data_IF_743722541600
#
_entry.id   IF_743722541600
#
_cell.length_a   1.000
_cell.length_b   1.000
_cell.length_c   1.000
_cell.angle_alpha   90.00
_cell.angle_beta   90.00
_cell.angle_gamma   90.00
#
_symmetry.space_group_name_H-M   'P 1'
#
loop_
_entity.id
_entity.type
_entity.pdbx_description
1 polymer ?
#
# COMPACT_ATOMS: atom_id res chain seq x y z
N UNK A 1 19.98 -20.75 24.82
CA UNK A 1 18.48 -19.90 23.89
C UNK A 1 18.72 -20.45 22.52
N UNK A 2 19.56 -21.21 21.95
CA UNK A 2 19.32 -21.31 20.26
C UNK A 2 18.27 -22.65 20.16
N UNK A 3 18.13 -23.44 20.95
CA UNK A 3 16.61 -24.35 20.97
C UNK A 3 15.98 -24.11 20.99
N UNK A 4 15.43 -22.80 21.07
CA UNK A 4 13.93 -21.95 21.42
C UNK A 4 13.28 -21.88 20.08
N UNK A 5 12.35 -22.33 19.68
CA UNK A 5 11.64 -21.87 18.38
C UNK A 5 10.98 -20.54 18.13
N UNK A 6 10.72 -19.87 16.60
CA UNK A 6 10.61 -18.88 16.62
C UNK A 6 9.33 -17.96 17.05
N UNK A 7 8.39 -18.43 17.54
CA UNK A 7 7.19 -18.29 17.89
C UNK A 7 7.60 -17.95 19.47
N UNK A 8 8.73 -17.82 19.87
CA UNK A 8 9.37 -17.42 21.31
C UNK A 8 8.37 -15.91 21.47
N UNK A 9 7.91 -15.14 21.96
CA UNK A 9 7.67 -14.59 22.66
C UNK A 9 8.56 -13.46 22.89
N UNK A 10 8.79 -11.80 22.84
CA UNK A 10 9.85 -11.21 23.32
C UNK A 10 9.26 -9.76 23.21
N UNK A 11 9.53 -8.88 23.99
CA UNK A 11 9.13 -7.68 24.44
C UNK A 11 10.96 -6.76 24.03
N UNK A 12 10.46 -5.45 23.40
CA UNK A 12 11.73 -4.39 23.10
C UNK A 12 10.80 -2.92 23.30
N UNK A 13 11.63 -1.66 23.55
CA UNK A 13 11.40 -0.62 22.86
C UNK A 13 11.68 -0.06 21.83
N UNK A 14 10.73 0.35 20.83
CA UNK A 14 10.90 0.79 19.64
C UNK A 14 10.69 2.25 19.91
N UNK A 15 11.78 3.29 19.35
CA UNK A 15 11.31 4.42 19.16
C UNK A 15 11.65 5.02 17.70
N UNK A 16 10.68 5.72 16.96
CA UNK A 16 10.65 6.33 15.78
C UNK A 16 10.16 7.66 15.91
N UNK A 17 10.18 8.40 14.40
CA UNK A 17 9.11 9.53 13.98
C UNK A 17 8.27 8.93 13.57
N UNK A 18 7.67 9.89 13.06
CA UNK A 18 6.16 9.90 12.94
C UNK A 18 6.35 9.66 11.37
N UNK A 19 7.54 9.82 10.49
CA UNK A 19 7.39 10.33 8.94
C UNK A 19 7.49 8.75 8.56
N UNK A 20 8.79 7.84 9.65
CA UNK A 20 9.20 6.62 9.23
C UNK A 20 8.24 5.43 10.17
N UNK A 21 7.71 6.04 10.90
CA UNK A 21 6.08 4.86 11.52
C UNK A 21 5.57 4.92 10.23
N UNK A 22 5.13 5.68 9.52
CA UNK A 22 3.82 5.90 8.62
C UNK A 22 4.52 4.82 7.17
N UNK A 23 6.05 5.00 7.19
CA UNK A 23 6.45 4.19 6.09
C UNK A 23 6.53 3.06 6.11
N UNK A 24 6.75 2.63 7.37
CA UNK A 24 6.69 1.14 8.22
C UNK A 24 5.04 0.56 7.72
N UNK A 25 4.28 1.26 8.10
CA UNK A 25 2.78 1.12 8.52
C UNK A 25 2.11 0.36 7.06
N UNK A 26 2.68 1.64 6.25
CA UNK A 26 2.43 1.37 4.99
C UNK A 26 2.64 -0.46 4.40
N UNK A 27 4.37 -0.89 4.66
CA UNK A 27 4.97 -2.08 3.95
C UNK A 27 4.18 -2.90 5.02
N UNK A 28 4.18 -2.51 5.97
CA UNK A 28 3.00 -4.22 7.04
C UNK A 28 2.09 -4.20 7.46
N UNK A 29 1.61 -3.18 7.13
CA UNK A 29 -0.67 -3.24 6.53
C UNK A 29 -0.87 -3.85 5.29
N UNK A 30 0.05 -3.90 4.13
CA UNK A 30 -0.19 -4.81 3.15
C UNK A 30 -0.59 -5.80 3.06
N UNK A 31 -1.83 -6.32 2.09
CA UNK A 31 -1.56 -7.68 2.14
C UNK A 31 -1.08 -8.86 1.97
N UNK A 32 -0.03 -8.38 1.32
CA UNK A 32 0.97 -9.54 1.00
C UNK A 32 2.31 -9.62 2.36
N UNK A 33 2.10 -8.97 3.59
CA UNK A 33 2.73 -8.79 4.22
C UNK A 33 2.57 -10.06 5.24
N UNK A 34 2.78 -10.65 6.00
CA UNK A 34 2.65 -11.85 7.00
C UNK A 34 1.59 -11.67 8.11
N UNK A 35 0.87 -12.78 8.35
CA UNK A 35 -0.48 -12.40 8.94
C UNK A 35 -0.26 -11.38 10.33
N UNK A 36 0.93 -12.09 11.19
CA UNK A 36 1.43 -11.63 12.30
C UNK A 36 1.57 -10.05 12.69
N UNK A 37 2.52 -9.51 11.87
CA UNK A 37 2.96 -8.73 11.29
C UNK A 37 1.88 -7.24 10.95
N UNK A 38 1.25 -8.01 10.14
CA UNK A 38 0.34 -6.93 9.85
C UNK A 38 -0.80 -7.00 10.91
N UNK A 39 -1.08 -7.72 11.64
CA UNK A 39 -2.32 -7.70 13.27
C UNK A 39 -1.65 -6.42 13.97
N UNK A 40 -0.16 -6.52 14.54
CA UNK A 40 0.35 -5.68 14.72
C UNK A 40 0.44 -4.12 14.10
N UNK A 41 0.81 -4.05 12.92
CA UNK A 41 0.53 -3.22 11.95
C UNK A 41 -1.26 -2.17 12.01
N UNK A 42 -2.01 -3.17 11.84
CA UNK A 42 -3.52 -2.35 12.23
C UNK A 42 -3.58 -2.22 13.53
N UNK A 43 -3.21 -2.07 14.57
CA UNK A 43 -3.28 -2.26 16.02
C UNK A 43 -2.46 -0.76 16.45
N UNK A 44 -1.28 -0.59 15.47
CA UNK A 44 -0.50 1.01 15.61
C UNK A 44 -1.50 2.01 14.89
N UNK A 45 -1.92 1.36 13.72
CA UNK A 45 -2.88 1.99 12.91
C UNK A 45 -3.89 3.03 13.56
N UNK A 46 -4.43 2.34 14.45
CA UNK A 46 -5.76 2.61 15.22
C UNK A 46 -5.12 3.65 16.20
N UNK A 47 -3.66 3.70 16.76
CA UNK A 47 -3.04 4.54 17.64
C UNK A 47 -2.90 5.90 16.66
N UNK A 48 -2.36 5.73 15.93
CA UNK A 48 -1.65 6.85 14.90
C UNK A 48 -3.53 7.18 14.35
N UNK A 49 -4.18 7.24 14.44
CA UNK A 49 -5.32 7.34 14.01
C UNK A 49 -6.43 8.25 15.17
N UNK A 50 -5.80 8.00 16.25
CA UNK A 50 -6.25 8.61 17.07
C UNK A 50 -5.54 10.05 17.88
N UNK A 51 -4.38 9.78 18.01
CA UNK A 51 -3.21 10.45 18.30
C UNK A 51 -3.20 11.88 17.03
N UNK A 52 -2.74 11.59 16.23
CA UNK A 52 -2.87 12.16 15.01
C UNK A 52 -3.24 12.44 13.79
N UNK A 53 -4.89 12.61 14.21
CA UNK A 53 -6.12 12.41 13.39
C UNK A 53 -5.98 12.71 11.87
N UNK A 54 -4.93 14.48 11.83
CA UNK A 54 -4.79 15.05 10.65
C UNK A 54 -3.76 14.38 9.96
N UNK A 55 -2.75 13.96 9.96
CA UNK A 55 -1.50 13.48 9.58
C UNK A 55 -2.04 11.95 9.07
N UNK A 56 -3.19 10.91 9.83
CA UNK A 56 -3.43 9.93 9.09
C UNK A 56 -4.37 10.19 8.28
N UNK A 57 -5.24 11.23 8.27
CA UNK A 57 -6.26 11.48 7.16
C UNK A 57 -5.54 11.40 5.54
N UNK A 58 -4.34 12.12 5.48
CA UNK A 58 -3.56 12.90 4.88
C UNK A 58 -2.72 11.25 4.17
N UNK A 59 -2.18 10.43 5.30
CA UNK A 59 -1.73 9.49 5.00
C UNK A 59 -2.61 8.46 4.30
N UNK A 60 -3.85 8.22 4.71
CA UNK A 60 -4.74 7.69 4.20
C UNK A 60 -5.32 8.16 2.68
N UNK A 61 -5.35 8.92 2.70
CA UNK A 61 -5.95 9.38 0.95
C UNK A 61 -4.87 9.41 0.41
N UNK A 62 -3.36 9.54 0.42
CA UNK A 62 -2.78 10.01 -0.54
C UNK A 62 -1.64 8.39 -0.19
N UNK A 63 -1.34 7.64 0.41
CA UNK A 63 -1.07 6.44 0.36
C UNK A 63 -1.45 5.21 0.39
N UNK A 64 -2.66 4.91 0.88
CA UNK A 64 -3.56 3.53 1.23
C UNK A 64 -4.45 3.60 0.37
N UNK A 65 -5.27 4.99 0.27
CA UNK A 65 -6.15 4.71 -0.73
C UNK A 65 -5.80 5.44 -2.11
N UNK A 66 -4.67 5.97 -2.30
CA UNK A 66 -4.11 6.10 -3.50
C UNK A 66 -3.39 5.75 -4.23
N UNK A 67 -3.20 5.42 -5.57
CA UNK A 67 -2.49 4.97 -6.69
C UNK A 67 -1.33 5.55 -7.90
N UNK A 68 -0.36 5.01 -7.29
CA UNK A 68 1.12 5.60 -8.46
C UNK A 68 0.85 5.08 -9.61
N UNK A 69 0.70 5.74 -10.80
CA UNK A 69 0.63 5.15 -12.00
C UNK A 69 1.89 5.50 -12.70
N UNK A 70 2.62 4.50 -13.49
CA UNK A 70 3.81 4.68 -14.48
C UNK A 70 3.68 5.54 -15.52
N UNK A 71 4.40 6.88 -16.21
CA UNK A 71 4.28 8.27 -17.16
C UNK A 71 3.53 7.15 -18.34
N UNK A 72 4.02 5.55 -18.80
CA UNK A 72 3.06 4.74 -19.77
C UNK A 72 1.55 4.55 -19.45
N UNK A 73 1.43 4.27 -17.91
CA UNK A 73 -0.33 4.43 -17.59
C UNK A 73 -0.85 5.42 -17.54
N UNK A 74 -0.61 6.76 -17.29
CA UNK A 74 -0.90 7.69 -17.62
C UNK A 74 -1.52 7.54 -19.37
N UNK A 75 -0.33 7.62 -19.93
CA UNK A 75 -0.77 7.74 -21.33
C UNK A 75 -1.48 7.12 -21.72
N UNK A 76 -1.58 5.70 -21.73
CA UNK A 76 -3.13 4.95 -21.61
C UNK A 76 -3.95 5.32 -21.18
N UNK A 77 -4.41 5.74 -19.57
CA UNK A 77 -5.44 6.03 -19.14
C UNK A 77 -5.72 7.40 -19.64
N UNK A 78 -5.27 8.62 -20.53
CA UNK A 78 -5.76 10.02 -20.99
C UNK A 78 -6.00 9.36 -22.61
N UNK A 79 -5.87 7.90 -23.06
CA UNK A 79 -5.88 7.33 -24.19
C UNK A 79 -8.04 7.39 -23.94
N UNK A 80 -7.93 5.97 -22.96
CA UNK A 80 -8.88 5.70 -22.34
C UNK A 80 -10.42 6.69 -21.99
N UNK A 81 -9.75 7.72 -21.57
CA UNK A 81 -10.70 9.13 -21.32
C UNK A 81 -11.35 10.25 -22.20
N UNK A 82 -10.45 9.62 -23.00
CA UNK A 82 -10.68 10.35 -24.92
C UNK A 82 -11.51 9.36 -25.54
N UNK A 83 -12.18 8.05 -24.67
CA UNK A 83 -12.94 7.44 -25.44
C UNK A 83 -12.15 6.17 -26.39
N UNK A 84 -11.22 5.79 -26.52
CA UNK A 84 -10.42 5.11 -27.25
C UNK A 84 -10.29 3.87 -26.60
N UNK A 85 -11.18 2.42 -27.71
CA UNK A 85 -10.79 1.45 -27.00
C UNK A 85 -9.35 1.05 -26.82
N UNK A 86 -8.86 0.66 -25.82
CA UNK A 86 -7.29 0.83 -25.81
C UNK A 86 -7.34 -0.67 -24.94
N UNK A 87 -6.78 -1.78 -26.03
CA UNK A 87 -6.58 -3.57 -25.62
C UNK A 87 -4.78 -2.96 -24.88
N UNK A 88 -4.63 -4.26 -24.21
CA UNK A 88 -3.26 -4.40 -24.04
C UNK A 88 -1.91 -4.56 -25.02
N UNK A 89 -2.63 -5.17 -26.10
CA UNK A 89 -1.86 -5.60 -27.23
C UNK A 89 -1.42 -4.05 -28.39
N UNK A 90 -2.19 -3.17 -28.00
CA UNK A 90 -1.76 -1.55 -28.42
C UNK A 90 -1.46 -0.71 -27.59
N UNK A 91 -1.59 -1.06 -26.22
CA UNK A 91 -1.45 -0.12 -25.31
C UNK A 91 -0.13 0.40 -24.98
N UNK A 92 1.27 -0.64 -25.60
CA UNK A 92 2.66 -0.72 -25.12
C UNK A 92 3.09 -0.79 -23.60
N UNK A 93 2.16 -1.19 -22.80
CA UNK A 93 2.62 -1.55 -21.35
C UNK A 93 2.99 -3.22 -21.29
N UNK A 94 3.78 -3.59 -20.66
CA UNK A 94 3.75 -5.20 -20.04
C UNK A 94 2.66 -5.52 -19.48
N UNK A 95 2.58 -7.13 -20.07
CA UNK A 95 1.36 -7.48 -19.11
C UNK A 95 1.29 -7.07 -17.29
N UNK A 96 2.15 -6.94 -17.03
CA UNK A 96 2.22 -6.83 -15.45
C UNK A 96 1.52 -5.37 -14.96
N UNK A 97 2.27 -4.38 -15.96
CA UNK A 97 1.98 -3.30 -15.37
C UNK A 97 0.26 -2.86 -16.28
N UNK A 98 -0.42 -4.12 -17.16
CA UNK A 98 -0.96 -3.35 -17.60
C UNK A 98 -2.34 -4.07 -16.56
N UNK A 99 -1.99 -5.42 -15.33
CA UNK A 99 -2.62 -5.66 -14.40
C UNK A 99 -2.77 -4.55 -13.47
N UNK A 100 -1.37 -4.09 -13.30
CA UNK A 100 -1.52 -2.92 -12.52
C UNK A 100 -2.22 -1.49 -12.28
N UNK A 101 -2.58 -1.40 -14.05
CA UNK A 101 -3.66 0.01 -14.24
C UNK A 101 -4.86 -1.05 -14.00
N UNK A 102 -5.41 -2.25 -14.32
CA UNK A 102 -6.50 -2.52 -14.45
C UNK A 102 -6.92 -2.44 -13.09
N UNK A 103 -6.30 -2.83 -11.99
CA UNK A 103 -6.11 -2.88 -10.76
C UNK A 103 -6.42 -1.55 -9.69
N UNK A 104 -5.85 -0.36 -10.46
CA UNK A 104 -5.73 0.64 -9.60
C UNK A 104 -6.91 1.36 -10.47
N UNK A 105 -7.90 1.17 -11.43
CA UNK A 105 -9.03 1.46 -11.82
C UNK A 105 -10.06 0.94 -11.39
N UNK A 106 -10.32 -0.53 -10.95
CA UNK A 106 -11.31 -0.97 -10.51
C UNK A 106 -11.93 -0.65 -9.49
N UNK A 107 -13.32 -0.19 -9.52
CA UNK A 107 -13.99 -0.31 -8.01
C UNK A 107 -13.41 -0.78 -6.61
N UNK A 108 -13.37 0.28 -5.46
CA UNK A 108 -13.08 -0.21 -4.30
C UNK A 108 -13.84 -1.94 -4.06
N UNK A 109 -13.35 -3.14 -3.50
CA UNK A 109 -14.56 -3.76 -3.25
C UNK A 109 -15.10 -3.90 -1.78
#
# INVERSE_FOLDING_TARGET
RMNLTLNTYTQWYWKSDLHNLLHFLVLRADPHAQFEIRAYAQAMLETVRAWVPLAFQAFRDYRLDGATLSGPMLAVLRRMLAGEGVEQTGSGLSKREWMELQAALAPPR
#
